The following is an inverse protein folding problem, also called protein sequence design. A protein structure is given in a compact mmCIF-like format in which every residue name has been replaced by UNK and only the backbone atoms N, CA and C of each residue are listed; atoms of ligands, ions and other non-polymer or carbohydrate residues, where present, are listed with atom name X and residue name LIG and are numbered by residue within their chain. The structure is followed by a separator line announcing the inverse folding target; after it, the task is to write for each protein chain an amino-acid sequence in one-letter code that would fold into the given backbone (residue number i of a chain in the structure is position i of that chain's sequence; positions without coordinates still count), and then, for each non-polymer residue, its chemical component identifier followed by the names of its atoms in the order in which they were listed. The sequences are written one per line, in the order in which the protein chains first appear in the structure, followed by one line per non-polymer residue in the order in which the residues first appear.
data_IF_996724501763
#
_entry.id   IF_996724501763
#
_cell.length_a   1.000
_cell.length_b   1.000
_cell.length_c   1.000
_cell.angle_alpha   90.00
_cell.angle_beta   90.00
_cell.angle_gamma   90.00
#
_symmetry.space_group_name_H-M   'P 1'
#
loop_
_entity.id
_entity.type
_entity.pdbx_description
1 polymer ?
#
# COMPACT_ATOMS: atom_id res chain seq x y z
N UNK A 1 45.12 23.64 5.51
CA UNK A 1 44.84 22.58 4.72
C UNK A 1 44.23 21.54 5.95
N UNK A 2 43.57 21.23 6.28
CA UNK A 2 42.44 20.07 6.68
C UNK A 2 41.17 20.16 6.33
N UNK A 3 40.16 19.86 5.31
CA UNK A 3 38.85 20.09 5.22
C UNK A 3 39.00 18.20 5.69
N UNK A 4 38.39 18.31 7.02
CA UNK A 4 37.81 17.64 7.95
C UNK A 4 36.71 16.86 6.94
N UNK A 5 36.48 16.04 6.48
CA UNK A 5 34.92 15.33 5.57
C UNK A 5 34.75 15.09 6.82
N UNK A 6 33.21 15.38 6.78
CA UNK A 6 31.90 15.37 7.25
C UNK A 6 31.28 14.20 6.59
N UNK A 7 32.07 12.80 6.65
CA UNK A 7 31.27 12.09 6.98
C UNK A 7 29.54 11.93 5.85
N UNK A 8 29.64 11.47 5.13
CA UNK A 8 29.12 10.31 4.61
C UNK A 8 27.53 9.93 5.46
N UNK A 9 26.78 10.86 5.67
CA UNK A 9 25.46 10.71 5.85
C UNK A 9 24.62 10.85 4.29
N UNK A 10 24.99 9.68 3.57
CA UNK A 10 24.06 9.68 2.24
C UNK A 10 22.96 9.67 2.88
N UNK A 11 22.45 10.30 3.73
CA UNK A 11 20.61 9.93 3.89
C UNK A 11 20.34 9.66 2.14
N UNK A 12 20.16 7.77 2.38
CA UNK A 12 19.28 6.62 1.76
C UNK A 12 17.54 7.58 1.76
N UNK A 13 17.68 9.16 0.94
CA UNK A 13 16.34 8.77 0.74
C UNK A 13 15.83 7.51 -0.27
N UNK A 14 15.03 7.23 0.57
CA UNK A 14 14.14 6.06 0.55
C UNK A 14 13.17 6.49 -0.74
N UNK A 15 13.81 6.62 -2.20
CA UNK A 15 13.25 6.43 -3.42
C UNK A 15 11.95 5.76 -3.86
N UNK A 16 12.14 4.79 -2.88
CA UNK A 16 11.34 3.49 -3.50
C UNK A 16 9.66 3.32 -2.91
N UNK A 17 9.18 4.76 -2.42
CA UNK A 17 7.69 4.79 -1.75
C UNK A 17 6.84 5.26 -2.77
N UNK A 18 7.24 5.66 -4.50
CA UNK A 18 6.53 7.00 -5.16
C UNK A 18 6.24 5.64 -6.51
N UNK A 19 6.51 4.35 -6.36
CA UNK A 19 6.11 3.80 -7.45
C UNK A 19 5.71 2.25 -7.28
N UNK A 20 4.49 1.78 -7.86
CA UNK A 20 4.37 0.27 -7.00
C UNK A 20 2.94 0.10 -6.67
N UNK A 21 2.07 -0.96 -6.86
CA UNK A 21 1.07 -1.85 -6.49
C UNK A 21 0.25 -0.19 -5.84
N UNK A 22 0.82 -0.40 -4.35
CA UNK A 22 0.08 0.62 -3.50
C UNK A 22 0.29 1.94 -3.80
N UNK A 23 1.01 2.88 -3.96
CA UNK A 23 0.39 4.30 -4.69
C UNK A 23 -0.22 4.32 -5.81
N UNK A 24 -0.23 3.36 -6.66
CA UNK A 24 -0.81 3.04 -8.22
C UNK A 24 -2.55 2.86 -7.60
N UNK A 25 -2.53 1.92 -6.59
CA UNK A 25 -4.00 1.63 -6.16
C UNK A 25 -4.94 2.82 -5.73
N UNK A 26 -4.12 3.16 -4.81
CA UNK A 26 -4.69 4.50 -4.03
C UNK A 26 -4.73 5.46 -4.76
N UNK A 27 -3.86 6.32 -5.68
CA UNK A 27 -4.31 7.10 -6.99
C UNK A 27 -5.26 6.52 -7.48
N UNK A 28 -6.34 5.59 -7.76
CA UNK A 28 -7.27 5.75 -8.71
C UNK A 28 -8.60 6.35 -8.39
N UNK A 29 -8.93 7.11 -9.13
CA UNK A 29 -10.14 8.14 -8.85
C UNK A 29 -11.45 7.33 -8.12
N UNK A 30 -11.87 7.55 -6.67
CA UNK A 30 -12.57 7.08 -6.20
C UNK A 30 -11.95 6.13 -4.82
N UNK A 31 -10.75 6.28 -4.95
CA UNK A 31 -9.71 5.54 -3.97
C UNK A 31 -9.29 6.27 -2.85
N UNK A 32 -9.49 7.78 -3.09
CA UNK A 32 -8.63 8.92 -2.16
C UNK A 32 -9.07 8.52 -0.58
N UNK A 33 -9.69 7.97 -0.64
CA UNK A 33 -9.83 7.41 0.99
C UNK A 33 -9.15 6.42 1.63
N UNK A 34 -8.31 5.85 0.85
CA UNK A 34 -7.33 4.81 0.97
C UNK A 34 -5.96 5.20 1.41
N UNK A 35 -5.16 4.83 2.58
CA UNK A 35 -4.02 5.17 3.07
C UNK A 35 -3.31 4.02 2.33
N UNK A 36 -1.95 4.39 1.81
CA UNK A 36 -0.62 3.89 1.09
C UNK A 36 -0.13 2.83 2.56
N UNK A 37 -0.14 1.16 2.60
CA UNK A 37 0.07 0.97 3.81
C UNK A 37 1.40 0.63 3.57
N UNK A 38 2.79 0.84 4.24
CA UNK A 38 3.46 0.29 4.23
C UNK A 38 3.97 -1.13 3.90
N UNK A 39 5.22 -1.05 2.89
CA UNK A 39 5.60 -2.69 2.80
C UNK A 39 6.37 -3.20 4.06
N UNK A 40 6.61 -2.21 5.48
CA UNK A 40 7.04 -3.05 6.22
C UNK A 40 6.04 -4.17 7.31
N UNK A 41 4.55 -3.32 7.30
CA UNK A 41 3.18 -3.46 8.16
C UNK A 41 2.86 -4.76 7.33
N UNK A 42 2.90 -5.22 6.16
CA UNK A 42 2.64 -5.83 4.82
C UNK A 42 3.16 -7.10 5.43
N UNK A 43 4.61 -7.07 5.13
CA UNK A 43 5.82 -7.94 4.88
C UNK A 43 5.44 -8.58 6.80
N UNK A 44 5.66 -7.94 7.65
CA UNK A 44 4.97 -8.58 8.87
C UNK A 44 4.07 -9.41 8.75
N UNK A 45 4.30 -11.01 9.13
CA UNK A 45 3.14 -12.08 8.93
C UNK A 45 2.07 -11.90 10.33
N UNK A 46 2.62 -11.51 11.41
CA UNK A 46 1.90 -11.20 12.51
C UNK A 46 0.29 -10.30 11.69
N UNK A 47 0.71 -9.21 11.06
CA UNK A 47 -0.35 -8.39 10.99
C UNK A 47 -1.27 -9.06 9.71
N UNK A 48 -1.01 -9.88 8.89
CA UNK A 48 -1.63 -11.28 8.47
C UNK A 48 -2.30 -12.30 8.46
N UNK A 49 -1.98 -12.41 9.95
CA UNK A 49 -2.93 -13.63 10.43
C UNK A 49 -4.03 -13.56 10.38
N UNK A 50 -4.64 -14.79 9.49
CA UNK A 50 -5.99 -15.52 9.78
C UNK A 50 -5.94 -15.01 8.23
N UNK A 51 -5.76 -14.37 7.48
CA UNK A 51 -5.91 -13.81 6.43
C UNK A 51 -5.88 -15.06 5.13
N UNK A 52 -4.61 -15.68 4.90
CA UNK A 52 -4.22 -16.49 3.76
C UNK A 52 -5.41 -17.84 3.53
N UNK A 53 -5.77 -18.56 4.66
CA UNK A 53 -7.11 -19.17 4.26
C UNK A 53 -8.05 -18.78 3.57
N UNK A 54 -8.52 -17.21 3.39
CA UNK A 54 -9.56 -16.79 3.26
C UNK A 54 -8.99 -16.70 1.37
N UNK A 55 -8.12 -16.76 0.90
CA UNK A 55 -8.72 -16.07 -0.60
C UNK A 55 -8.07 -17.24 -1.22
N UNK A 56 -8.29 -17.83 -2.61
CA UNK A 56 -7.66 -18.89 -3.29
C UNK A 56 -5.99 -18.73 -3.72
N UNK A 57 -5.86 -17.59 -3.94
CA UNK A 57 -4.51 -16.83 -4.70
C UNK A 57 -3.75 -15.79 -3.97
N UNK A 58 -3.75 -16.45 -2.39
CA UNK A 58 -2.94 -16.03 -1.36
C UNK A 58 -1.70 -14.93 -1.51
N UNK A 59 -0.95 -16.06 -2.06
CA UNK A 59 0.72 -16.13 -2.03
C UNK A 59 0.44 -14.88 -3.35
N UNK A 60 0.30 -15.03 -4.61
CA UNK A 60 0.51 -13.96 -5.81
C UNK A 60 -0.24 -12.83 -5.92
N UNK A 61 -1.36 -12.88 -4.67
CA UNK A 61 -2.32 -11.33 -4.70
C UNK A 61 -1.53 -10.44 -3.73
N UNK A 62 -0.40 -10.85 -2.40
CA UNK A 62 0.19 -10.36 -2.07
C UNK A 62 2.00 -9.89 -2.08
N UNK A 63 2.19 -10.95 -3.32
CA UNK A 63 3.43 -10.67 -4.47
C UNK A 63 3.29 -9.67 -5.17
N UNK A 64 1.92 -9.21 -5.53
CA UNK A 64 1.24 -8.38 -6.63
C UNK A 64 1.00 -7.14 -5.94
N UNK A 65 0.73 -7.17 -4.48
CA UNK A 65 0.76 -5.91 -3.42
C UNK A 65 2.22 -5.08 -3.50
N UNK A 66 2.62 -6.27 -3.18
CA UNK A 66 4.13 -5.83 -2.82
C UNK A 66 4.93 -5.13 -4.04
N UNK A 67 4.55 -5.55 -5.27
CA UNK A 67 5.23 -5.26 -6.68
C UNK A 67 5.60 -4.07 -6.76
N UNK A 68 6.69 -3.55 -7.24
CA UNK A 68 6.80 -2.38 -8.50
C UNK A 68 6.13 -2.31 -9.38
N UNK A 69 5.35 -3.30 -9.92
CA UNK A 69 4.91 -3.04 -11.19
C UNK A 69 3.41 -2.76 -11.19
N UNK A 70 2.65 -2.39 -11.76
CA UNK A 70 1.51 -2.51 -11.88
C UNK A 70 0.41 -3.03 -13.11
N UNK A 71 -0.95 -3.39 -13.29
CA UNK A 71 -1.57 -4.44 -13.94
C UNK A 71 -1.67 -3.33 -15.56
N UNK A 72 -1.39 -4.13 -16.62
CA UNK A 72 -2.06 -3.47 -17.54
C UNK A 72 -3.35 -4.30 -17.87
N UNK A 73 -3.31 -3.24 -19.54
CA UNK A 73 -4.33 -3.73 -19.99
C UNK A 73 -4.50 -5.38 -21.01
N UNK A 74 -3.12 -5.76 -20.92
CA UNK A 74 -3.06 -7.04 -21.85
C UNK A 74 -3.02 -8.32 -20.55
N UNK A 75 -2.76 -7.71 -19.52
CA UNK A 75 -2.88 -8.68 -17.97
C UNK A 75 -4.41 -8.79 -17.85
N UNK A 76 -5.11 -7.46 -17.63
CA UNK A 76 -6.36 -7.61 -17.38
C UNK A 76 -7.39 -8.65 -18.38
N UNK A 77 -6.62 -9.00 -19.66
CA UNK A 77 -7.26 -9.73 -20.83
C UNK A 77 -7.01 -11.15 -20.27
N UNK A 78 -6.05 -11.47 -19.73
CA UNK A 78 -6.35 -13.30 -18.91
C UNK A 78 -7.23 -13.65 -17.81
N UNK A 79 -7.96 -14.28 -17.68
CA UNK A 79 -8.82 -14.93 -17.18
C UNK A 79 -8.14 -15.31 -15.52
N UNK A 80 -6.92 -15.90 -15.55
CA UNK A 80 -6.44 -16.20 -14.56
C UNK A 80 -5.70 -14.78 -13.59
N UNK A 81 -5.46 -13.67 -14.57
CA UNK A 81 -4.71 -12.50 -13.61
C UNK A 81 -5.82 -11.90 -13.25
N UNK A 82 -7.06 -11.53 -13.83
CA UNK A 82 -8.27 -11.10 -13.25
C UNK A 82 -8.87 -11.90 -11.83
N UNK A 83 -8.46 -12.96 -11.64
CA UNK A 83 -9.17 -13.86 -10.34
C UNK A 83 -7.61 -13.48 -9.17
N UNK A 84 -6.82 -13.24 -9.63
CA UNK A 84 -5.64 -13.11 -8.75
C UNK A 84 -5.96 -11.47 -8.69
N UNK A 85 -5.85 -10.31 -9.40
CA UNK A 85 -6.37 -9.53 -9.13
C UNK A 85 -7.54 -8.77 -8.24
N UNK A 86 -8.48 -9.53 -8.19
CA UNK A 86 -9.14 -9.96 -7.31
C UNK A 86 -9.35 -10.24 -5.97
N UNK A 87 -8.68 -11.14 -5.89
CA UNK A 87 -8.25 -11.54 -4.16
C UNK A 87 -7.14 -9.94 -3.85
N UNK A 88 -6.19 -9.75 -4.56
CA UNK A 88 -5.61 -8.23 -4.62
C UNK A 88 -5.92 -7.66 -3.73
N UNK A 89 -7.02 -7.11 -4.90
CA UNK A 89 -7.81 -5.99 -4.37
C UNK A 89 -8.58 -6.01 -2.38
N UNK A 90 -8.98 -7.12 -2.79
CA UNK A 90 -9.66 -7.66 -1.30
C UNK A 90 -8.92 -7.94 -0.14
N UNK A 91 -7.54 -8.51 -0.57
CA UNK A 91 -6.67 -8.54 0.34
C UNK A 91 -6.13 -7.10 0.89
N UNK A 92 -5.83 -6.31 -0.14
CA UNK A 92 -5.46 -5.23 0.47
C UNK A 92 -6.63 -4.07 1.25
N UNK A 93 -7.67 -4.52 0.53
CA UNK A 93 -8.76 -3.87 1.90
C UNK A 93 -8.69 -4.31 3.09
N UNK A 94 -8.79 -5.66 3.24
CA UNK A 94 -8.39 -6.09 4.56
C UNK A 94 -7.09 -5.85 5.81
N UNK A 95 -6.31 -5.79 4.94
CA UNK A 95 -4.56 -5.34 5.24
C UNK A 95 -5.29 -3.48 5.71
N UNK A 96 -5.79 -2.96 4.88
CA UNK A 96 -5.93 -1.63 5.27
C UNK A 96 -6.97 -1.52 6.16
N UNK A 97 -7.64 -2.39 6.34
CA UNK A 97 -8.43 -1.79 7.45
C UNK A 97 -8.12 -2.22 8.97
N UNK A 98 -6.85 -3.52 8.97
CA UNK A 98 -6.32 -3.52 10.13
C UNK A 98 -5.22 -2.55 10.25
N UNK A 99 -4.34 -1.96 9.41
CA UNK A 99 -3.68 -0.91 9.33
C UNK A 99 -4.02 0.89 9.91
N UNK A 100 -5.16 0.76 9.15
CA UNK A 100 -5.93 2.50 10.05
C UNK A 100 -6.22 2.36 11.46
N UNK A 101 -6.17 1.51 11.98
CA UNK A 101 -6.28 1.71 13.08
C UNK A 101 -5.18 1.18 14.25
N UNK A 102 -4.09 0.70 13.65
CA UNK A 102 -2.63 0.98 14.19
C UNK A 102 -2.11 2.23 14.51
N UNK A 103 -1.08 2.65 15.24
CA UNK A 103 -0.55 3.71 16.03
C UNK A 103 0.22 4.39 14.68
N UNK A 104 0.36 3.96 13.80
CA UNK A 104 1.18 4.54 12.47
C UNK A 104 0.07 5.05 11.10
N UNK A 105 -0.94 4.02 11.33
CA UNK A 105 -1.75 4.18 10.20
C UNK A 105 -3.00 5.19 10.50
N UNK A 106 -3.47 5.55 11.85
CA UNK A 106 -3.95 6.48 12.66
C UNK A 106 -3.73 7.79 12.46
N UNK A 107 -2.16 7.57 12.20
CA UNK A 107 -1.79 9.39 11.64
C UNK A 107 -1.54 9.59 10.46
N UNK A 108 -1.24 8.56 9.68
CA UNK A 108 -1.93 8.66 8.28
C UNK A 108 -3.43 8.96 7.81
N UNK A 109 -3.84 8.64 8.66
CA UNK A 109 -5.88 8.88 8.40
C UNK A 109 -5.68 10.13 9.08
N UNK A 110 -5.36 10.83 10.34
CA UNK A 110 -5.46 11.91 10.69
C UNK A 110 -5.05 13.11 9.45
N UNK A 111 -4.10 12.43 9.31
CA UNK A 111 -3.12 14.04 8.14
C UNK A 111 -4.53 14.30 7.04
N UNK A 112 -5.14 13.14 6.05
CA UNK A 112 -6.28 13.11 5.25
C UNK A 112 -7.22 13.54 5.70
N UNK A 113 -7.77 13.26 6.97
CA UNK A 113 -8.64 14.27 7.58
C UNK A 113 -8.33 15.44 7.69
N UNK A 114 -7.46 15.60 7.91
CA UNK A 114 -6.99 17.55 8.08
C UNK A 114 -6.65 18.09 7.16
N UNK A 115 -6.66 17.68 5.55
CA UNK A 115 -6.44 18.11 4.39
C UNK A 115 -7.76 17.81 4.17
N UNK A 116 -8.91 17.74 4.49
CA UNK A 116 -10.34 17.32 4.22
C UNK A 116 -10.74 16.61 3.01
N UNK A 117 -9.50 15.46 2.97
CA UNK A 117 -9.99 14.51 1.79
C UNK A 117 -11.41 13.65 1.89
N UNK A 118 -11.40 13.30 2.94
CA UNK A 118 -12.89 12.72 3.33
C UNK A 118 -14.48 13.09 2.86
N UNK A 119 -14.08 14.62 3.07
CA UNK A 119 -14.39 15.96 2.67
C UNK A 119 -15.38 16.69 4.54
N UNK A 120 -16.55 17.32 3.91
CA UNK A 120 -17.32 17.60 5.38
C UNK A 120 -18.28 17.41 5.33
N UNK A 121 -18.48 17.66 6.72
CA UNK A 121 -20.50 17.50 7.06
C UNK A 121 -21.11 18.28 6.53
N UNK A 122 -22.27 18.21 5.56
CA UNK A 122 -22.86 18.72 4.61
C UNK A 122 -24.34 19.75 5.67
N UNK A 123 -23.70 19.79 7.07
CA UNK A 123 -25.26 20.01 7.85
C UNK A 123 -25.43 22.06 7.23
#
# INVERSE_FOLDING_TARGET
MDRLSLDEFEEEEDFSGDSGWIPWYCGIKGHEFFAEVDDEYIRDNFNLYGLRGRFQFYDHALEMILSNEVPDDDDLADPEFVEIYRDAVALYGLIHARYIVSPHGLQVMREKYLKAVFGTCPR
#
